data_IF_575078334766
#
_entry.id   IF_575078334766
#
_cell.length_a   1.000
_cell.length_b   1.000
_cell.length_c   1.000
_cell.angle_alpha   90.00
_cell.angle_beta   90.00
_cell.angle_gamma   90.00
#
_symmetry.space_group_name_H-M   'P 1'
#
loop_
_entity.id
_entity.type
_entity.pdbx_description
1 polymer ?
#
# COMPACT_ATOMS: atom_id res chain seq x y z
N UNK A 1 -26.83 -17.85 -13.84
CA UNK A 1 -27.31 -17.39 -12.07
C UNK A 1 -26.87 -16.46 -11.21
N UNK A 2 -27.55 -15.11 -10.65
CA UNK A 2 -26.70 -14.09 -9.71
C UNK A 2 -26.73 -14.05 -9.09
N UNK A 3 -25.63 -14.92 -8.22
CA UNK A 3 -25.10 -15.32 -6.42
C UNK A 3 -25.81 -13.98 -6.30
N UNK A 4 -26.81 -14.23 -5.45
CA UNK A 4 -26.96 -13.15 -4.28
C UNK A 4 -26.19 -13.42 -2.77
N UNK A 5 -25.09 -12.61 -2.44
CA UNK A 5 -23.68 -12.29 -1.80
C UNK A 5 -24.29 -11.41 -0.98
N UNK A 6 -24.17 -11.38 0.17
CA UNK A 6 -23.84 -10.23 1.52
C UNK A 6 -22.30 -10.03 1.38
N UNK A 7 -21.92 -8.92 0.84
CA UNK A 7 -20.59 -8.64 1.54
C UNK A 7 -20.20 -7.57 3.20
N UNK A 8 -19.04 -7.76 3.58
CA UNK A 8 -18.88 -7.49 4.88
C UNK A 8 -17.49 -6.76 4.77
N UNK A 9 -17.38 -5.73 5.44
CA UNK A 9 -16.04 -4.91 5.42
C UNK A 9 -15.84 -5.29 6.80
N UNK A 10 -14.60 -6.18 7.48
CA UNK A 10 -14.20 -6.64 8.39
C UNK A 10 -12.97 -5.24 8.64
N UNK A 11 -12.79 -4.97 10.01
CA UNK A 11 -11.81 -4.27 10.68
C UNK A 11 -11.12 -4.80 11.93
N UNK A 12 -10.07 -5.30 11.81
CA UNK A 12 -9.31 -6.14 13.19
C UNK A 12 -8.32 -5.60 13.71
N UNK A 13 -7.48 -6.08 14.62
CA UNK A 13 -6.68 -5.24 15.53
C UNK A 13 -5.89 -6.50 15.49
N UNK A 14 -5.05 -7.02 15.20
CA UNK A 14 -3.71 -7.99 15.09
C UNK A 14 -2.59 -7.78 16.05
N UNK A 15 -2.76 -9.01 17.03
CA UNK A 15 -1.98 -8.84 18.04
C UNK A 15 -0.95 -9.77 17.56
N UNK A 16 0.31 -9.35 17.26
CA UNK A 16 1.42 -9.95 16.48
C UNK A 16 1.77 -10.78 17.40
N UNK A 17 2.55 -10.52 18.62
CA UNK A 17 3.19 -11.24 19.73
C UNK A 17 1.85 -12.88 20.19
N UNK A 18 1.22 -12.57 20.26
CA UNK A 18 0.05 -13.57 20.47
C UNK A 18 -0.67 -14.03 19.85
N UNK A 19 -0.49 -13.69 18.40
CA UNK A 19 -0.85 -14.40 17.26
C UNK A 19 -2.29 -14.09 17.73
N UNK A 20 -3.02 -13.55 17.90
CA UNK A 20 -4.78 -13.17 17.90
C UNK A 20 -4.98 -12.09 16.99
N UNK A 21 -6.49 -12.33 17.16
CA UNK A 21 -6.76 -11.18 15.83
C UNK A 21 -8.21 -10.74 16.75
N UNK A 22 -8.95 -9.77 17.27
CA UNK A 22 -10.20 -9.12 17.26
C UNK A 22 -10.77 -7.95 16.31
N UNK A 23 -12.11 -8.31 16.44
CA UNK A 23 -12.59 -7.80 15.00
C UNK A 23 -13.58 -6.86 15.81
N UNK A 24 -13.35 -5.17 15.65
CA UNK A 24 -13.35 -4.41 15.74
C UNK A 24 -15.27 -3.77 15.41
N UNK A 25 -15.12 -4.10 13.63
CA UNK A 25 -16.59 -3.44 13.41
C UNK A 25 -16.28 -4.41 12.10
N UNK A 26 -17.49 -4.63 11.54
CA UNK A 26 -18.02 -5.56 10.65
C UNK A 26 -19.23 -4.66 9.32
N UNK A 27 -18.88 -3.63 9.42
CA UNK A 27 -20.07 -2.95 8.29
C UNK A 27 -20.36 -4.25 7.38
N UNK A 28 -21.80 -3.86 6.72
CA UNK A 28 -22.22 -4.80 5.36
C UNK A 28 -21.98 -3.38 4.29
N UNK A 29 -20.94 -4.45 3.81
CA UNK A 29 -20.94 -3.41 2.41
C UNK A 29 -22.27 -2.57 1.28
N UNK A 30 -22.43 -1.50 1.41
CA UNK A 30 -23.57 -1.04 0.48
C UNK A 30 -23.69 -1.36 -0.87
N UNK A 31 -24.77 -1.99 -1.52
CA UNK A 31 -24.44 -2.22 -3.03
C UNK A 31 -24.26 -1.23 -4.00
N UNK A 32 -24.25 -0.81 -5.35
CA UNK A 32 -23.83 -0.46 -5.85
C UNK A 32 -24.72 0.72 -5.76
N UNK A 33 -25.68 1.20 -5.95
CA UNK A 33 -26.41 2.05 -6.06
C UNK A 33 -26.94 2.86 -4.91
N UNK A 34 -26.30 2.39 -3.65
CA UNK A 34 -26.47 3.09 -2.37
C UNK A 34 -25.46 3.79 -2.17
N UNK A 35 -24.19 3.26 -2.76
CA UNK A 35 -22.61 3.75 -2.79
C UNK A 35 -22.44 5.17 -3.89
N UNK A 36 -23.41 4.97 -5.08
CA UNK A 36 -23.58 6.21 -5.92
C UNK A 36 -24.89 7.43 -5.29
N UNK A 37 -25.85 6.97 -4.57
CA UNK A 37 -26.39 7.86 -3.54
C UNK A 37 -25.21 8.89 -2.45
N UNK A 38 -24.84 8.33 -1.87
CA UNK A 38 -23.66 8.22 -1.00
C UNK A 38 -22.35 9.51 -1.70
N UNK A 39 -22.35 9.31 -2.97
CA UNK A 39 -21.38 9.46 -3.79
C UNK A 39 -19.88 9.24 -3.38
N UNK A 40 -19.94 8.14 -3.56
CA UNK A 40 -18.77 7.23 -3.07
C UNK A 40 -18.64 5.94 -3.89
N UNK A 41 -17.38 5.78 -4.25
CA UNK A 41 -16.83 4.29 -4.74
C UNK A 41 -16.60 3.72 -3.61
N UNK A 42 -16.48 2.02 -4.00
CA UNK A 42 -16.57 0.84 -2.80
C UNK A 42 -15.20 1.11 -2.36
N UNK A 43 -13.84 2.04 -2.53
CA UNK A 43 -12.90 2.03 -1.67
C UNK A 43 -12.71 3.01 -1.17
N UNK A 44 -13.57 4.42 -1.44
CA UNK A 44 -13.60 5.11 -0.98
C UNK A 44 -14.55 5.17 0.40
N UNK A 45 -15.50 4.74 0.34
CA UNK A 45 -16.46 3.56 1.37
C UNK A 45 -15.77 3.01 2.86
N UNK A 46 -14.81 2.16 1.81
CA UNK A 46 -13.85 1.52 2.96
C UNK A 46 -12.98 2.51 3.93
N UNK A 47 -12.34 3.51 3.19
CA UNK A 47 -11.45 4.30 3.77
C UNK A 47 -11.98 5.52 4.89
N UNK A 48 -13.50 5.81 4.64
CA UNK A 48 -14.01 6.58 5.29
C UNK A 48 -14.89 5.66 6.33
N UNK A 49 -14.67 4.57 6.58
CA UNK A 49 -15.06 3.54 7.45
C UNK A 49 -13.55 3.72 8.98
N UNK A 50 -12.96 3.71 8.07
CA UNK A 50 -11.79 3.49 8.59
C UNK A 50 -11.19 5.24 9.17
N UNK A 51 -11.81 6.20 8.65
CA UNK A 51 -11.60 7.80 9.28
C UNK A 51 -12.59 7.99 10.43
N UNK A 52 -13.88 7.39 10.22
CA UNK A 52 -14.84 7.35 11.25
C UNK A 52 -14.22 6.72 12.48
N UNK A 53 -13.53 5.13 12.58
CA UNK A 53 -12.92 5.18 13.23
C UNK A 53 -11.76 5.36 14.31
N UNK A 54 -11.39 6.23 13.53
CA UNK A 54 -9.66 6.98 13.70
C UNK A 54 -9.26 7.12 15.09
N UNK A 55 -10.44 7.81 15.74
CA UNK A 55 -10.01 7.94 17.65
C UNK A 55 -9.76 6.95 18.32
N UNK A 56 -10.66 5.96 17.75
CA UNK A 56 -10.52 4.87 18.56
C UNK A 56 -9.24 3.38 17.70
N UNK A 57 -9.26 4.20 16.61
CA UNK A 57 -7.96 2.58 16.12
C UNK A 57 -6.41 3.33 16.78
N UNK A 58 -6.61 4.86 16.35
CA UNK A 58 -5.08 5.53 16.65
C UNK A 58 -4.42 5.15 18.44
N UNK A 59 -5.78 4.96 19.03
CA UNK A 59 -5.62 4.64 20.54
C UNK A 59 -4.48 3.22 20.43
N UNK A 60 -5.29 2.51 20.09
CA UNK A 60 -4.40 0.94 19.58
C UNK A 60 -3.23 0.93 18.83
N UNK A 61 -3.32 1.53 17.37
CA UNK A 61 -2.15 1.37 16.51
C UNK A 61 -2.66 2.37 15.28
N UNK A 62 -1.08 3.00 15.00
CA UNK A 62 -1.57 3.95 13.93
C UNK A 62 -0.96 3.31 11.72
N UNK A 63 -0.77 2.06 12.63
CA UNK A 63 -0.18 0.97 11.57
C UNK A 63 -1.67 0.74 10.61
N UNK A 64 -1.75 0.42 9.62
CA UNK A 64 -2.99 0.01 8.68
C UNK A 64 -2.78 -1.02 7.96
N UNK A 65 -2.79 -2.56 8.25
CA UNK A 65 -1.98 -3.45 7.08
C UNK A 65 -3.67 -4.24 5.91
N UNK A 66 -3.31 -3.82 4.87
CA UNK A 66 -4.44 -4.01 4.03
C UNK A 66 -3.80 -4.38 2.66
N UNK A 67 -4.61 -5.93 1.96
CA UNK A 67 -4.06 -6.29 1.10
C UNK A 67 -4.31 -5.56 -0.52
N UNK A 68 -3.39 -6.18 -1.99
CA UNK A 68 -3.28 -5.34 -2.55
C UNK A 68 -4.55 -4.77 -3.44
N UNK A 69 -5.82 -4.77 -2.80
CA UNK A 69 -6.85 -4.46 -3.72
C UNK A 69 -7.23 -2.93 -2.82
N UNK A 70 -6.40 -2.63 -1.66
CA UNK A 70 -6.57 -1.46 -1.20
C UNK A 70 -5.04 -0.75 -1.71
N UNK A 71 -4.38 -0.87 -2.47
CA UNK A 71 -3.14 -0.10 -2.92
C UNK A 71 -3.72 0.96 -3.80
N UNK A 72 -4.30 1.66 -3.48
CA UNK A 72 -4.80 2.45 -4.62
C UNK A 72 -4.98 4.16 -3.81
N UNK A 73 -4.89 5.57 -4.42
CA UNK A 73 -4.39 6.41 -4.04
C UNK A 73 -5.97 7.13 -3.12
N UNK A 74 -7.14 6.53 -3.89
CA UNK A 74 -8.28 7.09 -2.67
C UNK A 74 -8.36 6.07 -1.78
N UNK A 75 -7.71 4.98 -1.17
CA UNK A 75 -7.04 4.59 0.35
C UNK A 75 -6.40 5.34 0.84
N UNK A 76 -4.99 5.07 0.13
CA UNK A 76 -3.56 5.02 1.32
C UNK A 76 -3.71 6.75 0.93
N UNK A 77 -3.39 7.83 0.82
CA UNK A 77 -3.19 9.01 0.86
C UNK A 77 -4.54 9.85 1.10
N UNK A 78 -5.86 9.53 1.59
CA UNK A 78 -6.51 9.85 3.22
C UNK A 78 -6.46 9.43 3.79
N UNK A 79 -5.89 8.03 4.17
CA UNK A 79 -5.65 7.65 5.67
C UNK A 79 -4.31 8.41 6.10
N UNK A 80 -2.81 8.26 5.01
CA UNK A 80 -1.78 9.42 5.27
C UNK A 80 -2.38 10.60 6.23
N UNK A 81 -3.04 10.99 5.61
CA UNK A 81 -3.49 12.56 5.78
C UNK A 81 -4.35 12.74 7.51
N UNK A 82 -4.69 11.73 7.16
CA UNK A 82 -5.37 11.20 8.74
C UNK A 82 -4.14 10.78 9.74
N UNK A 83 -2.87 10.49 9.38
CA UNK A 83 -2.39 10.20 10.57
C UNK A 83 -1.83 8.89 10.73
N UNK A 84 -2.56 8.23 9.81
CA UNK A 84 -2.25 6.61 9.52
C UNK A 84 -1.24 6.28 9.01
N UNK A 85 -0.82 5.10 9.38
CA UNK A 85 0.45 4.20 8.05
C UNK A 85 0.07 3.34 7.42
N UNK A 86 0.14 3.36 5.96
CA UNK A 86 -0.23 2.43 5.32
C UNK A 86 0.54 1.62 5.01
N UNK A 87 0.50 -0.05 5.26
CA UNK A 87 1.35 -1.12 4.84
C UNK A 87 0.04 -2.04 4.29
N UNK A 88 1.01 -2.16 2.55
CA UNK A 88 0.02 -3.08 1.91
C UNK A 88 1.22 -3.72 0.96
N UNK A 89 0.29 -4.42 0.01
CA UNK A 89 1.59 -5.26 -1.18
C UNK A 89 0.48 -4.49 -2.33
N UNK A 90 1.82 -4.48 -3.25
CA UNK A 90 1.42 -4.06 -4.77
C UNK A 90 1.40 -5.33 -5.29
N UNK A 91 0.76 -5.10 -6.45
CA UNK A 91 0.70 -6.46 -7.54
C UNK A 91 1.96 -6.34 -8.22
N UNK A 92 2.35 -7.81 -8.70
CA UNK A 92 3.76 -8.05 -9.02
C UNK A 92 4.11 -7.03 -10.36
N UNK A 93 2.85 -6.52 -11.29
CA UNK A 93 3.05 -5.78 -12.20
C UNK A 93 3.05 -4.92 -12.14
N UNK A 94 3.17 -3.57 -10.74
CA UNK A 94 3.29 -2.72 -10.37
C UNK A 94 4.41 -2.05 -10.95
N UNK A 95 3.97 -0.86 -11.60
CA UNK A 95 5.14 0.10 -12.21
C UNK A 95 5.37 1.10 -11.56
N UNK A 96 6.80 0.96 -10.85
CA UNK A 96 7.15 1.72 -9.89
C UNK A 96 8.77 2.67 -10.39
N UNK A 97 9.08 3.78 -10.20
CA UNK A 97 10.18 4.48 -10.39
C UNK A 97 10.84 4.94 -9.58
N UNK A 98 12.47 4.64 -10.13
CA UNK A 98 13.49 5.56 -8.85
C UNK A 98 12.79 6.98 -8.93
N UNK A 99 13.03 7.05 -7.96
CA UNK A 99 13.40 9.16 -7.91
C UNK A 99 14.61 9.99 -8.45
N UNK A 100 14.78 11.19 -8.91
CA UNK A 100 15.92 11.48 -9.21
C UNK A 100 16.89 11.92 -8.29
N UNK A 101 17.57 11.64 -8.87
CA UNK A 101 19.19 11.97 -8.01
C UNK A 101 19.66 13.45 -8.62
N UNK A 102 18.98 13.94 -9.52
CA UNK A 102 19.14 15.31 -9.43
C UNK A 102 18.50 16.39 -9.02
N UNK A 103 19.66 17.48 -8.97
CA UNK A 103 18.41 18.52 -7.85
C UNK A 103 17.99 19.05 -9.44
N UNK A 104 16.51 19.74 -8.74
CA UNK A 104 16.51 21.07 -9.68
C UNK A 104 16.81 21.99 -10.23
N UNK A 105 17.08 22.11 -12.02
CA UNK A 105 18.17 22.96 -12.42
C UNK A 105 17.63 24.48 -12.68
N UNK A 106 16.77 24.96 -11.78
CA UNK A 106 16.21 26.02 -11.88
C UNK A 106 15.58 26.45 -13.48
N UNK A 107 15.94 25.79 -14.48
CA UNK A 107 15.88 26.27 -16.12
C UNK A 107 14.42 25.56 -16.23
N UNK A 108 13.63 26.51 -17.20
CA UNK A 108 12.36 26.42 -17.50
C UNK A 108 12.48 25.20 -18.41
N UNK A 109 11.81 24.26 -17.42
CA UNK A 109 11.06 23.01 -18.05
C UNK A 109 10.65 22.07 -16.92
N UNK A 110 9.88 21.15 -17.64
CA UNK A 110 9.13 20.34 -16.22
C UNK A 110 10.12 19.43 -15.11
N UNK A 111 9.75 19.49 -14.01
CA UNK A 111 11.05 19.17 -12.86
C UNK A 111 11.42 17.34 -13.74
N UNK A 112 11.96 16.78 -13.07
CA UNK A 112 12.24 15.70 -13.50
C UNK A 112 11.88 14.86 -12.17
N UNK A 113 11.06 14.25 -12.01
CA UNK A 113 10.56 13.86 -10.84
C UNK A 113 11.14 12.18 -10.47
N UNK A 114 11.54 11.44 -11.46
CA UNK A 114 12.01 9.80 -11.55
C UNK A 114 13.27 9.89 -12.66
N UNK A 115 14.08 8.83 -12.64
CA UNK A 115 15.03 8.86 -13.29
C UNK A 115 14.40 7.37 -14.47
N UNK A 116 13.97 6.28 -13.69
CA UNK A 116 13.76 5.15 -14.65
C UNK A 116 12.71 4.42 -14.02
N UNK A 117 12.47 3.08 -14.62
CA UNK A 117 11.41 2.11 -14.48
C UNK A 117 12.38 1.54 -12.74
N UNK A 118 11.55 0.98 -11.94
CA UNK A 118 12.09 -0.47 -11.50
C UNK A 118 12.16 -1.63 -11.91
N UNK A 119 13.11 -2.46 -12.36
CA UNK A 119 12.90 -3.92 -12.99
C UNK A 119 13.35 -4.63 -11.10
N UNK A 120 12.45 -5.58 -11.19
CA UNK A 120 12.49 -6.06 -9.92
C UNK A 120 12.90 -7.57 -10.04
N UNK A 121 13.57 -7.91 -11.43
CA UNK A 121 14.31 -8.94 -11.48
C UNK A 121 15.57 -8.74 -11.52
N UNK A 122 15.80 -7.31 -11.31
CA UNK A 122 17.48 -6.73 -11.81
C UNK A 122 17.57 -5.52 -11.40
N UNK A 123 17.35 -5.48 -9.76
CA UNK A 123 17.46 -3.75 -8.86
C UNK A 123 18.64 -3.37 -9.16
N UNK A 124 18.79 -1.77 -9.49
CA UNK A 124 19.39 -0.79 -9.13
C UNK A 124 20.18 -1.14 -7.65
N UNK A 125 21.08 -1.99 -7.30
CA UNK A 125 21.64 -2.42 -5.85
C UNK A 125 22.06 -0.73 -5.61
N UNK A 126 22.73 0.24 -5.73
CA UNK A 126 23.04 0.90 -5.88
C UNK A 126 22.26 2.23 -5.49
N UNK A 127 20.99 2.09 -4.96
CA UNK A 127 19.59 2.78 -4.83
C UNK A 127 19.03 2.28 -3.65
N UNK A 128 19.44 0.97 -3.01
CA UNK A 128 18.66 -0.31 -2.48
C UNK A 128 19.69 -0.17 -0.73
N UNK A 129 18.77 -0.70 0.13
CA UNK A 129 19.20 -0.90 1.16
C UNK A 129 18.90 -2.88 1.24
N UNK A 130 19.89 -3.45 1.63
CA UNK A 130 19.51 -4.94 1.55
C UNK A 130 19.06 -5.20 3.64
N UNK A 131 18.13 -5.59 3.68
CA UNK A 131 17.62 -6.18 5.19
C UNK A 131 17.82 -7.57 5.23
N UNK A 132 18.79 -7.77 6.73
CA UNK A 132 19.02 -9.16 6.99
C UNK A 132 17.81 -10.04 7.35
N UNK A 133 17.18 -11.01 6.84
CA UNK A 133 16.40 -12.10 7.37
C UNK A 133 16.59 -13.37 7.42
N UNK A 134 15.71 -14.20 7.58
CA UNK A 134 15.78 -15.69 8.48
C UNK A 134 15.88 -16.45 7.04
N UNK A 135 15.14 -16.03 6.33
CA UNK A 135 15.14 -16.76 5.00
C UNK A 135 14.89 -15.96 4.07
N UNK A 136 15.01 -15.98 2.38
CA UNK A 136 15.16 -15.62 1.54
C UNK A 136 15.81 -14.31 1.73
N UNK A 137 15.43 -13.34 0.52
CA UNK A 137 16.30 -11.65 0.42
C UNK A 137 15.28 -10.86 0.39
N UNK A 138 15.30 -9.79 1.52
CA UNK A 138 14.50 -8.54 1.73
C UNK A 138 15.53 -7.42 1.42
N UNK A 139 15.02 -6.62 0.18
CA UNK A 139 15.76 -5.14 -0.52
C UNK A 139 14.70 -4.09 0.01
N UNK A 140 14.97 -3.29 0.59
CA UNK A 140 14.29 -1.72 0.78
C UNK A 140 15.08 -0.97 -0.04
N UNK A 141 13.85 -0.28 -0.59
CA UNK A 141 14.07 1.08 -1.81
C UNK A 141 13.11 1.88 -1.65
N UNK A 142 13.50 3.11 -1.97
CA UNK A 142 12.48 4.38 -2.04
C UNK A 142 11.71 4.54 -3.61
N UNK A 143 11.34 4.42 -4.12
CA UNK A 143 10.20 4.48 -4.85
C UNK A 143 9.21 5.54 -5.55
N UNK A 144 8.89 6.17 -6.51
CA UNK A 144 7.94 6.99 -6.71
C UNK A 144 6.57 5.98 -7.72
N UNK A 145 5.17 6.15 -6.85
CA UNK A 145 4.54 5.37 -7.48
C UNK A 145 3.09 6.37 -8.70
N UNK A 146 3.09 6.20 -9.65
CA UNK A 146 2.23 7.23 -9.95
C UNK A 146 1.14 7.08 -9.92
N UNK A 147 0.79 5.66 -9.50
CA UNK A 147 -0.69 5.19 -9.33
C UNK A 147 -1.05 5.77 -7.84
N UNK A 148 0.03 6.08 -6.93
CA UNK A 148 -0.22 6.61 -5.52
C UNK A 148 -0.09 8.08 -5.74
N UNK A 149 0.47 8.58 -7.06
CA UNK A 149 0.99 10.02 -6.94
C UNK A 149 2.10 10.38 -5.98
N UNK A 150 3.00 9.56 -5.27
CA UNK A 150 3.97 9.76 -4.55
C UNK A 150 4.90 9.38 -4.04
N UNK A 151 5.94 9.33 -3.85
CA UNK A 151 7.78 8.71 -3.04
C UNK A 151 7.04 8.11 -1.73
N UNK A 152 7.59 6.41 -1.82
CA UNK A 152 6.70 5.94 -0.90
C UNK A 152 7.78 5.01 -0.57
N UNK A 153 8.11 4.16 0.73
CA UNK A 153 9.41 3.25 0.83
C UNK A 153 8.68 1.86 0.23
N UNK A 154 9.79 1.05 -0.29
CA UNK A 154 8.93 -0.18 -1.27
C UNK A 154 10.19 -1.13 -0.38
N UNK A 155 9.66 -2.10 -0.01
CA UNK A 155 10.25 -3.51 0.03
C UNK A 155 10.09 -5.07 -0.92
N UNK A 156 11.17 -5.49 -1.57
CA UNK A 156 10.74 -6.46 -2.63
C UNK A 156 11.78 -7.62 -1.35
N UNK A 157 10.69 -8.83 -1.32
CA UNK A 157 11.20 -9.99 -1.02
C UNK A 157 10.80 -11.03 -2.18
N UNK A 158 12.19 -11.43 -1.87
CA UNK A 158 12.23 -12.87 -2.64
C UNK A 158 12.47 -14.25 -1.74
N UNK A 159 11.75 -15.42 -2.19
CA UNK A 159 11.71 -16.24 -1.23
C UNK A 159 12.60 -16.98 -1.42
N UNK A 160 13.48 -16.91 -2.50
CA UNK A 160 14.47 -17.73 -2.72
C UNK A 160 15.62 -16.63 -2.74
N UNK A 161 16.79 -17.01 -2.42
CA UNK A 161 17.78 -16.30 -2.98
C UNK A 161 18.46 -16.01 -4.04
N UNK A 162 18.32 -17.34 -4.61
CA UNK A 162 18.82 -17.38 -6.02
C UNK A 162 18.08 -17.05 -7.28
N UNK A 163 16.53 -17.27 -7.36
CA UNK A 163 15.78 -17.18 -8.21
C UNK A 163 15.00 -16.08 -7.99
N UNK A 164 15.58 -14.48 -8.42
CA UNK A 164 15.11 -13.03 -8.45
C UNK A 164 13.64 -13.35 -9.79
N UNK A 165 13.04 -14.11 -10.10
CA UNK A 165 12.18 -14.46 -10.90
C UNK A 165 10.63 -14.19 -10.15
N UNK A 166 10.73 -14.33 -8.84
CA UNK A 166 9.35 -14.72 -7.99
C UNK A 166 10.07 -13.80 -6.96
N UNK A 167 9.26 -12.35 -6.90
CA UNK A 167 9.33 -11.44 -5.58
C UNK A 167 7.84 -11.22 -5.28
N UNK A 168 7.62 -10.59 -4.45
CA UNK A 168 6.65 -9.89 -3.36
C UNK A 168 6.79 -8.11 -3.47
N UNK A 169 5.98 -7.63 -3.45
CA UNK A 169 6.54 -6.06 -3.39
C UNK A 169 5.62 -5.53 -2.38
N UNK A 170 6.16 -5.17 -1.10
CA UNK A 170 5.38 -4.62 -0.08
C UNK A 170 5.88 -2.54 -0.20
N UNK A 171 4.88 -2.24 0.40
CA UNK A 171 4.98 -0.39 0.37
C UNK A 171 4.37 0.09 1.94
N UNK A 172 4.97 0.91 2.27
CA UNK A 172 4.45 1.93 3.35
C UNK A 172 4.88 3.99 2.94
#
# INVERSE_FOLDING_TARGET
>A
EMKRGQEIFGVGVIDVENHDCMTLSAPQTPDAKSLEEMDYNLVEWYCQNLIILKEKLQKISRLVVADAFFSKETFVNPLLKEGFHVISRFRNDAVLFYPTLQKPTGKRGHPKWYDGKVDFANLDLSRCEEIEVDKGRLIGLKAYSKSLKRSIKVVVWYPDEEDTTKWQIYFS
#
